data_IF_604532511452
#
_entry.id   IF_604532511452
#
_cell.length_a   1.000
_cell.length_b   1.000
_cell.length_c   1.000
_cell.angle_alpha   90.00
_cell.angle_beta   90.00
_cell.angle_gamma   90.00
#
_symmetry.space_group_name_H-M   'P 1'
#
loop_
_entity.id
_entity.type
_entity.pdbx_description
1 polymer ?
#
# COMPACT_ATOMS: atom_id res chain seq x y z
N UNK A 1 -43.75 -25.90 -40.06
CA UNK A 1 -43.20 -25.99 -38.75
C UNK A 1 -41.96 -26.07 -38.61
N UNK A 2 -40.82 -25.73 -39.76
CA UNK A 2 -39.07 -25.92 -39.55
C UNK A 2 -39.04 -24.37 -38.90
N UNK A 3 -39.68 -23.21 -39.38
CA UNK A 3 -39.81 -21.84 -39.24
C UNK A 3 -39.76 -21.67 -37.39
N UNK A 4 -40.82 -22.26 -36.76
CA UNK A 4 -41.41 -21.71 -35.88
C UNK A 4 -40.68 -22.37 -34.57
N UNK A 5 -39.76 -23.81 -35.10
CA UNK A 5 -38.87 -23.93 -34.22
C UNK A 5 -37.08 -23.00 -34.35
N UNK A 6 -37.18 -22.74 -35.10
CA UNK A 6 -36.34 -21.55 -35.56
C UNK A 6 -36.20 -19.97 -34.70
N UNK A 7 -37.80 -19.89 -34.46
CA UNK A 7 -37.70 -18.80 -33.98
C UNK A 7 -38.19 -18.35 -32.41
N UNK A 8 -38.14 -19.96 -32.16
CA UNK A 8 -38.27 -20.04 -30.48
C UNK A 8 -36.93 -20.69 -30.37
N UNK A 9 -35.78 -21.01 -30.16
CA UNK A 9 -34.53 -21.14 -30.33
C UNK A 9 -33.84 -19.58 -30.34
N UNK A 10 -34.11 -18.88 -31.14
CA UNK A 10 -33.72 -17.29 -31.38
C UNK A 10 -34.11 -16.41 -30.19
N UNK A 11 -35.32 -16.38 -29.72
CA UNK A 11 -35.93 -15.75 -28.87
C UNK A 11 -35.49 -16.43 -27.27
N UNK A 12 -34.73 -18.16 -27.09
CA UNK A 12 -34.34 -18.52 -26.07
C UNK A 12 -33.17 -17.93 -25.87
N UNK A 13 -32.48 -18.02 -27.01
CA UNK A 13 -31.16 -17.36 -26.81
C UNK A 13 -30.86 -15.97 -26.38
N UNK A 14 -31.61 -14.87 -27.05
CA UNK A 14 -31.58 -13.87 -26.45
C UNK A 14 -32.39 -13.55 -25.22
N UNK A 15 -33.54 -14.09 -24.93
CA UNK A 15 -33.64 -14.57 -23.64
C UNK A 15 -32.88 -14.70 -22.19
N UNK A 16 -32.27 -15.61 -22.78
CA UNK A 16 -30.81 -16.21 -22.13
C UNK A 16 -29.66 -15.10 -22.05
N UNK A 17 -29.39 -14.48 -23.09
CA UNK A 17 -28.02 -13.38 -23.15
C UNK A 17 -28.70 -12.30 -22.63
N UNK A 18 -29.76 -11.68 -22.36
CA UNK A 18 -30.45 -10.92 -21.30
C UNK A 18 -30.83 -11.46 -20.10
N UNK A 19 -30.70 -12.65 -19.58
CA UNK A 19 -30.32 -12.73 -17.98
C UNK A 19 -29.03 -12.83 -17.70
N UNK A 20 -28.11 -12.96 -18.65
CA UNK A 20 -26.54 -12.63 -18.36
C UNK A 20 -26.17 -11.69 -18.31
N UNK A 21 -26.73 -10.82 -18.12
CA UNK A 21 -26.55 -9.02 -17.70
C UNK A 21 -26.17 -8.56 -15.99
N UNK A 22 -26.51 -9.76 -15.05
CA UNK A 22 -26.31 -9.17 -13.91
C UNK A 22 -25.28 -9.45 -13.22
N UNK A 23 -24.42 -10.49 -13.47
CA UNK A 23 -23.57 -11.63 -12.44
C UNK A 23 -22.24 -10.79 -12.50
N UNK A 24 -22.10 -9.72 -12.57
CA UNK A 24 -20.61 -8.44 -11.94
C UNK A 24 -21.75 -8.49 -10.47
N UNK A 25 -20.77 -9.51 -9.66
CA UNK A 25 -20.86 -9.51 -8.34
C UNK A 25 -20.75 -7.99 -7.81
N UNK A 26 -21.69 -7.38 -7.56
CA UNK A 26 -20.97 -5.90 -6.86
C UNK A 26 -19.86 -6.17 -5.87
N UNK A 27 -18.81 -5.17 -6.27
CA UNK A 27 -17.86 -5.47 -5.05
C UNK A 27 -17.81 -5.07 -3.77
N UNK A 28 -17.95 -5.70 -2.84
CA UNK A 28 -17.90 -5.15 -1.31
C UNK A 28 -16.58 -3.96 -1.21
N UNK A 29 -17.05 -2.96 -1.16
CA UNK A 29 -15.91 -1.93 -0.57
C UNK A 29 -15.87 -1.33 0.65
N UNK A 30 -16.63 -2.13 1.58
CA UNK A 30 -16.52 -1.96 3.08
C UNK A 30 -15.03 -2.51 3.34
N UNK A 31 -14.80 -1.40 4.83
CA UNK A 31 -13.54 -1.98 5.29
C UNK A 31 -13.68 -2.85 6.32
N UNK A 32 -14.67 -3.38 6.85
CA UNK A 32 -14.84 -4.32 7.68
C UNK A 32 -15.10 -6.02 6.17
N UNK A 33 -14.89 -5.44 5.24
CA UNK A 33 -15.03 -6.60 4.38
C UNK A 33 -13.90 -7.35 3.85
N UNK A 34 -12.97 -6.15 4.03
CA UNK A 34 -11.33 -6.49 3.39
C UNK A 34 -10.79 -7.74 4.26
N UNK A 35 -9.90 -8.35 3.29
CA UNK A 35 -8.90 -9.76 3.60
C UNK A 35 -7.69 -8.84 4.07
N UNK A 36 -7.05 -9.69 4.97
CA UNK A 36 -5.47 -9.18 5.88
C UNK A 36 -4.50 -10.27 5.13
N UNK A 37 -3.29 -10.37 5.57
CA UNK A 37 -2.16 -11.52 5.51
C UNK A 37 -2.66 -12.26 6.60
N UNK A 38 -3.21 -13.58 6.16
CA UNK A 38 -3.63 -14.66 7.36
C UNK A 38 -1.78 -15.05 8.27
N UNK A 39 -2.02 -15.06 8.76
CA UNK A 39 -1.30 -15.79 9.99
C UNK A 39 0.27 -14.79 9.63
N UNK A 40 -0.25 -13.44 9.67
CA UNK A 40 0.94 -12.65 10.03
C UNK A 40 2.15 -12.76 11.11
N UNK A 41 3.39 -12.85 10.41
CA UNK A 41 4.41 -12.38 10.94
C UNK A 41 5.37 -11.95 10.71
N UNK A 42 5.67 -11.08 11.80
CA UNK A 42 6.11 -9.81 12.62
C UNK A 42 7.66 -9.59 12.42
N UNK A 43 8.19 -11.21 12.67
CA UNK A 43 9.48 -11.07 12.71
C UNK A 43 10.30 -11.30 11.48
N UNK A 44 9.40 -11.90 11.20
CA UNK A 44 9.95 -12.16 8.99
C UNK A 44 9.29 -10.70 8.05
N UNK A 45 8.51 -9.53 8.53
CA UNK A 45 8.00 -8.58 8.42
C UNK A 45 9.28 -7.56 8.29
N UNK A 46 9.95 -7.57 9.63
CA UNK A 46 11.35 -6.78 10.33
C UNK A 46 12.25 -6.91 9.06
N UNK A 47 12.72 -5.60 9.28
CA UNK A 47 13.84 -4.98 8.51
C UNK A 47 13.15 -3.86 7.40
N UNK A 48 14.28 -3.81 6.15
CA UNK A 48 13.87 -2.97 5.08
C UNK A 48 12.89 -2.81 4.12
N UNK A 49 12.13 -1.94 4.19
CA UNK A 49 11.08 -1.90 2.78
C UNK A 49 10.78 -0.57 2.06
N UNK A 50 11.14 -0.53 1.17
CA UNK A 50 11.32 0.43 0.01
C UNK A 50 9.42 0.54 -0.60
N UNK A 51 9.16 1.83 -0.18
CA UNK A 51 7.80 2.50 -0.58
C UNK A 51 8.04 2.68 -2.51
N UNK A 52 7.54 1.93 -3.42
CA UNK A 52 7.73 1.73 -4.78
C UNK A 52 6.38 2.28 -5.52
N UNK A 53 5.27 2.31 -4.67
CA UNK A 53 3.96 2.94 -5.09
C UNK A 53 3.04 3.33 -3.92
N UNK A 54 2.03 4.26 -3.58
CA UNK A 54 1.17 4.62 -2.96
C UNK A 54 0.50 5.27 -3.52
N UNK A 55 -0.93 4.92 -2.84
CA UNK A 55 -2.12 6.39 -3.19
C UNK A 55 -2.39 7.07 -1.54
N UNK A 56 -2.53 8.03 -2.08
CA UNK A 56 -2.47 9.12 -1.37
C UNK A 56 -4.03 9.54 -0.23
N UNK A 57 -3.58 9.81 0.94
CA UNK A 57 -5.27 10.63 1.80
C UNK A 57 -5.28 11.93 1.49
N UNK A 58 -6.33 12.51 2.09
CA UNK A 58 -6.26 13.98 2.29
C UNK A 58 -5.11 14.05 3.14
N UNK A 59 -4.78 15.43 2.78
CA UNK A 59 -3.91 16.61 3.60
C UNK A 59 -2.49 16.41 2.99
N UNK A 60 -1.72 16.74 4.17
CA UNK A 60 0.07 16.79 4.00
C UNK A 60 0.41 15.22 4.26
N UNK A 61 1.06 14.74 3.30
CA UNK A 61 1.76 13.22 3.31
C UNK A 61 2.93 13.17 2.73
N UNK A 62 3.69 11.90 3.00
CA UNK A 62 5.06 11.95 2.46
C UNK A 62 4.79 12.02 1.06
N UNK A 63 5.95 12.32 0.25
CA UNK A 63 5.94 12.34 -1.14
C UNK A 63 6.08 11.63 -1.59
N UNK A 64 7.65 11.25 -1.69
CA UNK A 64 8.77 10.55 -2.55
C UNK A 64 10.78 10.29 -1.49
N UNK A 65 11.25 8.96 -1.81
CA UNK A 65 12.43 8.46 -1.66
C UNK A 65 11.06 8.16 -0.08
N UNK A 66 10.66 7.28 0.04
CA UNK A 66 9.96 6.46 1.48
C UNK A 66 10.51 5.08 1.46
N UNK A 67 11.27 4.98 2.62
CA UNK A 67 11.89 4.09 2.70
C UNK A 67 10.77 3.52 4.40
N UNK A 68 10.75 2.47 4.85
CA UNK A 68 10.68 2.13 6.33
C UNK A 68 11.53 0.76 6.84
N UNK A 69 11.76 1.10 8.18
CA UNK A 69 12.52 -0.31 8.36
C UNK A 69 11.93 -0.30 10.10
N UNK A 70 11.41 -1.59 9.65
CA UNK A 70 10.15 -2.67 11.29
C UNK A 70 11.43 -3.51 11.73
N UNK A 71 11.59 -3.15 13.05
CA UNK A 71 11.88 -3.81 14.37
C UNK A 71 11.11 -4.67 15.20
N UNK A 72 11.44 -5.87 15.58
CA UNK A 72 10.41 -6.52 16.52
C UNK A 72 11.57 -6.31 18.31
N UNK A 73 11.41 -6.35 18.58
CA UNK A 73 11.77 -6.40 20.26
C UNK A 73 11.56 -7.81 20.68
N UNK A 74 12.32 -8.08 21.60
CA UNK A 74 12.65 -9.12 22.48
C UNK A 74 11.33 -9.82 23.53
N UNK A 75 10.29 -8.54 23.64
CA UNK A 75 9.15 -9.03 24.14
C UNK A 75 7.72 -9.09 22.84
N UNK A 76 8.23 -9.02 21.45
CA UNK A 76 7.70 -9.09 20.54
C UNK A 76 6.86 -7.55 20.29
N UNK A 77 7.26 -6.40 20.49
CA UNK A 77 6.50 -5.21 20.57
C UNK A 77 7.11 -5.27 18.81
N UNK A 78 6.18 -4.48 17.94
CA UNK A 78 6.66 -4.04 16.44
C UNK A 78 6.73 -2.43 16.71
N UNK A 79 7.77 -1.81 16.14
CA UNK A 79 8.16 -1.05 16.18
C UNK A 79 8.32 -0.16 14.95
N UNK A 80 8.59 0.87 13.83
CA UNK A 80 8.90 1.04 13.01
C UNK A 80 9.67 2.73 12.87
N UNK A 81 11.03 3.23 12.36
CA UNK A 81 11.27 4.27 11.70
C UNK A 81 10.97 4.49 10.25
N UNK A 82 10.09 5.26 9.87
CA UNK A 82 10.11 5.92 8.39
C UNK A 82 11.01 7.05 8.08
N UNK A 83 11.30 7.19 6.75
CA UNK A 83 12.04 8.57 6.32
C UNK A 83 11.10 8.65 4.62
N UNK A 84 11.11 10.08 4.46
CA UNK A 84 10.71 10.53 2.78
C UNK A 84 10.22 11.98 2.89
N UNK A 85 10.36 12.32 1.64
CA UNK A 85 10.39 13.67 1.62
C UNK A 85 8.85 14.24 2.09
N UNK A 86 8.98 15.39 2.36
CA UNK A 86 7.66 16.15 2.67
C UNK A 86 7.93 17.73 2.20
N UNK A 87 6.91 17.71 1.47
CA UNK A 87 6.97 19.65 1.20
C UNK A 87 6.09 20.00 2.00
N UNK A 88 6.53 21.54 2.88
CA UNK A 88 5.78 22.14 3.36
C UNK A 88 5.90 23.44 2.59
N UNK A 89 4.52 24.09 3.04
CA UNK A 89 4.17 25.35 2.13
C UNK A 89 4.42 25.61 0.91
N UNK A 90 4.44 24.51 0.63
CA UNK A 90 4.94 24.30 -1.04
C UNK A 90 6.16 24.66 -1.99
N UNK A 91 7.27 25.16 -0.77
CA UNK A 91 8.51 25.83 -1.44
C UNK A 91 9.62 24.95 -0.33
N UNK A 92 9.18 24.51 0.99
CA UNK A 92 9.92 24.28 2.22
C UNK A 92 9.86 22.35 1.93
N UNK A 93 11.66 22.03 1.09
CA UNK A 93 11.52 20.50 1.24
C UNK A 93 12.53 19.96 2.61
N UNK A 94 11.50 18.90 3.45
CA UNK A 94 12.44 18.76 4.45
C UNK A 94 11.80 16.71 4.37
N UNK A 95 13.28 16.47 5.28
CA UNK A 95 13.01 14.64 5.47
C UNK A 95 12.89 14.33 6.51
N UNK A 96 11.67 14.07 7.33
CA UNK A 96 12.01 13.98 8.25
C UNK A 96 11.99 12.45 8.66
N UNK A 97 12.50 11.86 9.62
CA UNK A 97 12.29 10.61 10.30
C UNK A 97 10.98 10.37 11.12
N UNK A 98 10.26 9.39 11.31
CA UNK A 98 9.33 9.31 11.75
C UNK A 98 9.09 7.92 12.37
N UNK A 99 9.01 8.04 13.98
CA UNK A 99 8.86 7.02 14.31
C UNK A 99 7.69 6.47 14.93
N UNK A 100 6.78 5.04 14.57
CA UNK A 100 5.91 4.52 14.65
C UNK A 100 5.50 3.61 15.92
N UNK A 101 5.05 3.23 16.87
CA UNK A 101 4.79 2.32 17.39
C UNK A 101 3.32 1.65 17.03
N UNK A 102 3.55 -0.30 17.45
CA UNK A 102 2.17 -0.56 16.80
C UNK A 102 1.76 -1.51 18.19
N UNK A 103 0.50 -1.03 18.41
CA UNK A 103 -0.38 -1.78 19.51
C UNK A 103 -0.94 -3.10 18.46
N UNK A 104 -0.83 -3.83 19.24
CA UNK A 104 -1.88 -5.39 18.53
C UNK A 104 -3.30 -5.24 18.72
N UNK A 105 -3.83 -5.99 17.87
CA UNK A 105 -5.18 -6.20 17.81
C UNK A 105 -5.39 -7.80 17.74
N UNK A 106 -6.91 -8.46 17.83
CA UNK A 106 -7.41 -9.75 17.82
C UNK A 106 -6.90 -10.80 16.42
N UNK A 107 -6.77 -9.22 15.34
CA UNK A 107 -6.43 -9.97 13.85
C UNK A 107 -4.83 -9.48 13.81
N UNK A 108 -3.88 -10.85 14.16
CA UNK A 108 -2.08 -10.04 13.67
C UNK A 108 -1.55 -9.70 12.69
N UNK A 109 -2.25 -9.54 11.86
CA UNK A 109 -1.92 -8.29 10.20
C UNK A 109 -2.50 -7.23 10.99
N UNK A 110 -3.51 -6.46 11.79
CA UNK A 110 -4.64 -5.99 12.07
C UNK A 110 -3.35 -4.76 13.40
N UNK A 111 -2.89 -3.33 13.40
CA UNK A 111 -2.17 -3.11 14.08
C UNK A 111 -2.78 -1.42 14.56
N UNK A 112 -2.99 -1.09 15.72
CA UNK A 112 -2.75 0.40 16.03
C UNK A 112 -1.86 1.31 15.89
N UNK A 113 -1.16 1.94 14.67
CA UNK A 113 -0.04 2.44 14.97
C UNK A 113 0.06 4.16 15.39
N UNK A 114 0.26 4.44 16.18
CA UNK A 114 1.05 5.75 16.82
C UNK A 114 1.88 6.09 16.52
N UNK A 115 2.03 7.23 15.15
CA UNK A 115 3.61 8.09 14.96
C UNK A 115 3.44 9.23 15.67
N UNK A 116 4.96 9.39 15.45
CA UNK A 116 5.16 10.59 15.80
C UNK A 116 7.02 10.97 15.02
N UNK A 117 6.76 12.35 14.96
CA UNK A 117 8.76 12.66 14.46
C UNK A 117 9.36 13.43 15.70
N UNK A 118 10.43 12.69 15.70
CA UNK A 118 11.08 13.76 16.56
C UNK A 118 11.18 15.25 17.04
N UNK A 119 10.64 15.54 15.54
CA UNK A 119 10.78 17.48 15.77
C UNK A 119 9.32 17.36 15.82
N UNK A 120 9.02 18.80 17.32
CA UNK A 120 7.44 18.83 17.62
C UNK A 120 6.46 19.46 16.57
N UNK A 121 7.44 19.70 15.62
CA UNK A 121 6.35 20.77 14.44
C UNK A 121 5.99 19.63 13.25
N UNK A 122 6.57 18.04 13.71
CA UNK A 122 5.87 17.21 12.71
C UNK A 122 4.60 16.43 13.25
N UNK A 123 3.69 16.11 12.04
CA UNK A 123 2.63 15.31 12.45
C UNK A 123 2.63 13.95 13.40
N UNK A 124 1.87 14.25 14.23
CA UNK A 124 1.31 13.05 14.98
C UNK A 124 0.15 12.41 15.29
N UNK A 125 -0.21 11.15 15.32
CA UNK A 125 -1.43 10.80 15.11
C UNK A 125 -1.27 9.33 15.54
N UNK A 126 -2.73 8.43 15.36
CA UNK A 126 -2.94 7.31 15.52
C UNK A 126 -4.23 6.77 14.34
N UNK A 127 -2.88 5.99 13.38
CA UNK A 127 -3.70 5.65 12.12
C UNK A 127 -3.59 3.94 12.63
N UNK A 128 -5.02 3.48 11.57
CA UNK A 128 -5.21 1.69 11.52
C UNK A 128 -3.46 1.62 10.35
N UNK A 129 -2.77 0.80 10.80
CA UNK A 129 -1.67 -0.76 9.83
C UNK A 129 -2.27 -1.51 9.51
N UNK A 130 -2.68 -1.74 8.49
CA UNK A 130 -3.30 -3.07 7.75
C UNK A 130 -2.11 -4.06 7.00
N UNK A 131 -1.55 -4.63 7.34
CA UNK A 131 -0.91 -5.98 6.20
C UNK A 131 -1.41 -6.76 5.34
N UNK A 132 -2.07 -5.58 4.28
CA UNK A 132 -2.99 -6.56 3.62
C UNK A 132 -2.69 -8.17 2.85
N UNK A 133 -1.33 -8.09 2.24
CA UNK A 133 -0.46 -8.97 1.56
C UNK A 133 0.79 -9.02 1.76
N UNK A 134 1.28 -10.10 2.25
CA UNK A 134 3.16 -10.22 2.11
C UNK A 134 3.33 -11.45 1.58
N UNK A 135 4.67 -11.25 1.07
CA UNK A 135 5.60 -12.89 0.97
C UNK A 135 6.71 -12.35 1.78
N UNK A 136 6.71 -11.76 2.63
CA UNK A 136 7.81 -11.43 3.40
C UNK A 136 8.89 -10.73 2.76
N UNK A 137 9.67 -11.56 2.02
CA UNK A 137 11.07 -11.46 1.31
C UNK A 137 10.77 -10.77 -0.32
N UNK A 138 9.90 -10.06 -0.90
CA UNK A 138 9.65 -9.71 -2.19
C UNK A 138 9.10 -8.14 -1.92
N UNK A 139 7.32 -8.43 -1.79
CA UNK A 139 6.33 -7.14 -1.37
C UNK A 139 5.84 -7.37 -0.37
N UNK A 140 5.25 -6.08 -0.04
CA UNK A 140 4.05 -5.92 1.22
C UNK A 140 3.09 -4.66 0.33
N UNK A 141 1.94 -5.01 0.52
CA UNK A 141 0.63 -4.52 0.38
C UNK A 141 -0.14 -3.63 2.00
N UNK A 142 0.23 -2.73 2.17
CA UNK A 142 0.30 -1.71 3.43
C UNK A 142 -1.30 -1.05 3.10
N UNK A 143 -2.85 -1.24 4.49
CA UNK A 143 -3.80 0.16 3.74
C UNK A 143 -3.84 0.62 5.15
N UNK A 144 -4.61 1.50 5.27
CA UNK A 144 -4.58 1.97 6.74
C UNK A 144 -6.09 3.05 5.95
N UNK A 145 -7.38 2.83 6.84
CA UNK A 145 -8.74 3.86 6.42
C UNK A 145 -8.30 5.20 8.24
N UNK A 146 -8.47 6.15 7.17
CA UNK A 146 -8.59 6.93 8.52
C UNK A 146 -10.26 7.33 9.35
N UNK A 147 -11.01 7.58 7.80
CA UNK A 147 -12.31 7.89 8.29
C UNK A 147 -13.28 7.02 7.05
N UNK A 148 -14.14 6.53 8.22
CA UNK A 148 -15.36 5.49 7.37
C UNK A 148 -16.73 6.49 7.11
N UNK A 149 -17.31 6.18 5.86
CA UNK A 149 -18.05 6.81 5.48
C UNK A 149 -19.82 5.87 6.35
N UNK A 150 -20.77 6.38 6.39
CA UNK A 150 -21.70 5.57 7.38
C UNK A 150 -22.16 4.34 6.54
N UNK A 151 -22.36 4.08 5.39
CA UNK A 151 -22.14 2.91 4.90
C UNK A 151 -20.81 1.86 4.85
N UNK A 152 -19.57 2.13 5.42
CA UNK A 152 -19.13 1.54 6.20
C UNK A 152 -18.04 1.34 5.32
N UNK A 153 -18.05 2.43 4.30
CA UNK A 153 -16.93 2.19 2.84
C UNK A 153 -15.38 3.54 3.84
N UNK A 154 -14.62 3.51 2.76
CA UNK A 154 -13.62 4.60 3.67
C UNK A 154 -13.72 5.42 2.88
N UNK A 155 -13.80 6.68 3.73
CA UNK A 155 -13.80 8.37 3.06
C UNK A 155 -12.30 8.75 3.02
N UNK A 156 -11.59 8.69 3.59
CA UNK A 156 -10.30 8.98 3.62
C UNK A 156 -9.34 7.85 3.70
N UNK A 157 -8.68 7.39 2.65
CA UNK A 157 -7.95 6.14 3.04
C UNK A 157 -6.30 6.21 2.59
N UNK A 158 -5.23 5.34 2.76
CA UNK A 158 -4.09 5.63 2.38
C UNK A 158 -3.52 4.14 2.10
N UNK A 159 -2.57 3.97 0.85
CA UNK A 159 -1.81 2.58 1.29
C UNK A 159 -0.64 3.03 0.60
N UNK A 160 0.63 1.71 0.88
CA UNK A 160 1.84 1.91 0.53
C UNK A 160 2.02 0.55 -0.70
N UNK A 161 2.48 0.03 -1.25
CA UNK A 161 2.90 -0.57 -2.16
C UNK A 161 4.53 -0.55 -1.54
N UNK A 162 5.38 -1.77 -0.72
CA UNK A 162 6.04 -1.97 -0.45
C UNK A 162 7.36 -2.58 -1.33
N UNK A 163 8.50 -2.46 -1.26
CA UNK A 163 9.23 -3.87 -1.87
C UNK A 163 10.53 -4.20 -1.13
N UNK A 164 10.99 -5.22 -1.09
CA UNK A 164 12.46 -5.43 -0.53
C UNK A 164 13.66 -4.75 -0.91
N UNK A 165 13.58 -4.60 -2.71
CA UNK A 165 14.13 -4.04 -4.05
C UNK A 165 13.43 -3.08 -4.18
N UNK A 166 14.65 -1.70 -4.17
CA UNK A 166 14.44 -0.54 -4.35
C UNK A 166 14.15 -0.04 -6.24
N UNK A 167 14.34 -1.34 -6.62
CA UNK A 167 14.01 -1.37 -8.35
C UNK A 167 12.94 -1.68 -8.26
N UNK A 168 12.04 -1.95 -7.20
CA UNK A 168 10.66 -2.41 -7.98
C UNK A 168 10.15 -3.87 -7.84
N UNK A 169 9.22 -4.17 -8.19
CA UNK A 169 8.98 -5.32 -7.66
C UNK A 169 8.88 -6.36 -8.94
N UNK A 170 9.17 -7.70 -9.10
CA UNK A 170 8.94 -8.72 -9.26
C UNK A 170 7.56 -8.99 -10.07
N UNK A 171 7.42 -9.34 -11.93
CA UNK A 171 6.15 -9.70 -12.36
C UNK A 171 4.85 -10.53 -11.61
N UNK A 172 5.56 -11.41 -10.90
CA UNK A 172 4.83 -12.37 -9.91
C UNK A 172 3.74 -11.49 -9.04
N UNK A 173 4.77 -10.84 -7.73
CA UNK A 173 4.13 -9.67 -7.28
C UNK A 173 3.26 -8.48 -7.64
N UNK A 174 3.72 -8.14 -8.56
CA UNK A 174 3.12 -6.98 -9.58
C UNK A 174 1.49 -7.38 -9.90
N UNK A 175 1.09 -8.93 -10.25
CA UNK A 175 0.00 -9.45 -10.36
C UNK A 175 -0.87 -9.58 -8.97
N UNK A 176 -0.10 -10.02 -8.10
CA UNK A 176 -1.00 -10.11 -6.76
C UNK A 176 -1.04 -8.67 -5.89
N UNK A 177 -0.16 -7.84 -6.02
CA UNK A 177 -0.51 -6.51 -5.85
C UNK A 177 -1.81 -5.93 -6.81
N UNK A 178 -2.09 -5.96 -7.76
CA UNK A 178 -2.43 -5.38 -8.83
C UNK A 178 -3.92 -6.04 -8.58
N UNK A 179 -4.34 -7.47 -8.36
CA UNK A 179 -5.17 -8.14 -7.42
C UNK A 179 -5.89 -7.56 -6.35
N UNK A 180 -4.97 -7.39 -4.88
CA UNK A 180 -5.07 -7.00 -4.29
C UNK A 180 -5.38 -5.43 -3.69
N UNK A 181 -5.10 -4.71 -4.65
CA UNK A 181 -5.54 -3.17 -4.96
C UNK A 181 -7.06 -3.29 -5.87
N UNK A 182 -7.31 -4.38 -6.33
CA UNK A 182 -8.53 -4.62 -6.93
C UNK A 182 -9.52 -5.40 -5.84
N UNK A 183 -9.16 -5.31 -4.57
CA UNK A 183 -10.19 -6.29 -3.43
C UNK A 183 -10.61 -4.87 -2.94
N UNK A 184 -9.48 -4.24 -2.48
CA UNK A 184 -9.09 -2.76 -1.77
C UNK A 184 -10.19 -1.54 -2.17
N UNK A 185 -10.86 -1.57 -3.31
CA UNK A 185 -11.64 -0.43 -3.89
C UNK A 185 -10.59 0.41 -4.58
N UNK A 186 -9.33 0.47 -4.52
CA UNK A 186 -8.23 1.32 -4.53
C UNK A 186 -7.50 1.11 -6.25
N UNK A 187 -7.91 0.48 -7.05
CA UNK A 187 -7.17 0.24 -8.33
C UNK A 187 -7.25 1.81 -9.31
N UNK A 188 -6.06 1.88 -9.83
CA UNK A 188 -5.90 3.20 -10.56
C UNK A 188 -5.78 4.67 -9.74
N UNK A 189 -5.58 4.30 -8.62
CA UNK A 189 -5.30 5.65 -7.35
C UNK A 189 -4.25 5.75 -6.51
N UNK A 190 -3.04 4.20 -7.41
CA UNK A 190 -1.56 4.27 -6.99
C UNK A 190 -0.48 5.20 -7.88
N UNK A 191 -0.35 6.20 -7.41
CA UNK A 191 1.37 6.78 -8.14
C UNK A 191 2.37 6.12 -7.55
N UNK A 192 3.12 6.12 -8.65
CA UNK A 192 5.05 5.83 -8.17
C UNK A 192 5.77 6.47 -7.22
N UNK A 193 6.40 6.10 -6.68
CA UNK A 193 7.14 6.51 -6.36
C UNK A 193 9.03 6.75 -6.04
N UNK A 194 9.38 7.34 -6.90
CA UNK A 194 10.86 7.86 -7.07
C UNK A 194 11.93 7.82 -6.03
N UNK A 195 12.67 7.04 -5.97
CA UNK A 195 13.87 6.89 -5.49
C UNK A 195 14.93 7.36 -6.08
N UNK A 196 15.56 8.96 -5.74
CA UNK A 196 16.60 9.09 -6.17
C UNK A 196 17.75 9.91 -5.44
N UNK A 197 17.75 9.35 -4.05
CA UNK A 197 18.85 9.48 -3.26
C UNK A 197 19.63 10.66 -3.17
N UNK A 198 18.58 11.97 -3.03
CA UNK A 198 19.10 13.24 -2.69
C UNK A 198 20.47 13.11 -1.23
N UNK A 199 21.83 13.86 -1.30
CA UNK A 199 22.57 13.50 -0.50
C UNK A 199 22.37 13.94 1.25
N UNK A 200 21.22 14.20 0.96
CA UNK A 200 20.91 14.59 2.77
C UNK A 200 19.74 13.13 2.92
N UNK A 201 19.54 12.20 2.26
CA UNK A 201 18.40 11.40 2.55
C UNK A 201 18.59 9.96 3.28
N UNK A 202 20.30 10.07 3.59
CA UNK A 202 20.80 8.86 3.75
C UNK A 202 20.77 7.92 5.53
N UNK A 203 20.32 8.91 6.58
CA UNK A 203 20.95 8.69 7.60
C UNK A 203 20.10 7.61 8.29
N UNK A 204 19.00 6.82 8.06
CA UNK A 204 17.66 5.19 8.17
C UNK A 204 18.94 4.12 7.09
N UNK A 205 19.32 4.16 6.17
CA UNK A 205 20.46 3.40 5.44
C UNK A 205 21.51 3.17 6.30
N UNK A 206 21.65 1.58 6.69
CA UNK A 206 23.33 1.30 6.81
C UNK A 206 24.11 1.81 5.74
N UNK A 207 25.01 2.39 6.40
CA UNK A 207 26.17 3.39 4.97
C UNK A 207 27.09 1.95 4.31
N UNK A 208 26.87 0.58 4.75
CA UNK A 208 27.55 -0.37 3.89
C UNK A 208 26.53 -1.34 2.74
N UNK A 209 25.53 -0.55 2.52
CA UNK A 209 24.27 -1.48 2.13
C UNK A 209 23.84 -1.01 0.57
N UNK A 210 24.58 -0.05 0.13
CA UNK A 210 24.11 0.38 -1.51
C UNK A 210 24.22 -0.49 -2.18
N UNK A 211 23.80 -1.14 -2.68
CA UNK A 211 23.89 -1.80 -4.26
C UNK A 211 24.13 -0.52 -5.27
N UNK A 212 25.43 0.25 -5.61
CA UNK A 212 26.11 1.21 -6.45
C UNK A 212 24.52 1.26 -7.27
N UNK A 213 23.43 2.50 -6.56
CA UNK A 213 22.78 2.81 -7.94
C UNK A 213 23.58 3.87 -8.75
N UNK A 214 23.83 3.01 -9.73
CA UNK A 214 24.54 3.48 -11.30
C UNK A 214 23.68 4.84 -11.08
N UNK A 215 24.38 6.00 -10.42
CA UNK A 215 23.99 7.02 -11.31
C UNK A 215 23.61 7.01 -13.18
N UNK A 216 22.55 6.76 -13.43
CA UNK A 216 22.24 7.28 -14.95
C UNK A 216 21.77 8.60 -15.21
N UNK A 217 23.47 9.13 -15.75
CA UNK A 217 23.89 10.32 -16.01
C UNK A 217 22.97 9.99 -16.90
N UNK A 218 22.11 10.97 -17.39
CA UNK A 218 21.65 11.68 -18.56
C UNK A 218 22.57 12.15 -19.70
N UNK A 219 23.73 11.24 -19.78
CA UNK A 219 24.37 11.70 -21.15
C UNK A 219 23.47 11.32 -22.30
N UNK A 220 23.27 12.04 -22.99
CA UNK A 220 22.76 12.15 -24.23
C UNK A 220 21.32 12.31 -24.64
N UNK A 221 20.92 13.36 -24.81
CA UNK A 221 20.59 13.82 -26.10
C UNK A 221 20.41 15.58 -25.65
#
# INVERSE_FOLDING_TARGET
MVHLRGVLAWLVLVALALLDTRCQAQRDCRVSSFKVQENFDKYRYAGFWYAVAKKDPEGLFLQDNIVAQFFVDEAGHMTAKAQGRVVLFNQLEICPVMTGIFTETEDPAKFRMKYFGMASYLQKGNDDHWVVATDYDTYALHYSCRQLNEDGTCADSYSFVFSRDANGLRPEAQRIVRQKQTELCLDRQYRVIVHNGKKHFSRILPKDGWPKVLLVIPVLL
#
